data_IF_956873677595
#
_entry.id   IF_956873677595
#
_cell.length_a   1.000
_cell.length_b   1.000
_cell.length_c   1.000
_cell.angle_alpha   90.00
_cell.angle_beta   90.00
_cell.angle_gamma   90.00
#
_symmetry.space_group_name_H-M   'P 1'
#
loop_
_entity.id
_entity.type
_entity.pdbx_description
1 polymer ?
#
# COMPACT_ATOMS: atom_id res chain seq x y z
N UNK A 1 -12.83 -6.69 25.27
CA UNK A 1 -13.05 -6.21 23.53
C UNK A 1 -12.40 -4.94 22.73
N UNK A 2 -12.17 -3.94 24.06
CA UNK A 2 -11.24 -2.20 24.07
C UNK A 2 -10.31 -2.80 22.77
N UNK A 3 -8.98 -3.64 23.61
CA UNK A 3 -7.93 -3.44 23.11
C UNK A 3 -7.61 -4.14 21.59
N UNK A 4 -8.86 -5.31 20.92
CA UNK A 4 -8.53 -6.02 19.55
C UNK A 4 -9.33 -3.74 18.85
N UNK A 5 -10.33 -3.73 19.23
CA UNK A 5 -10.69 -2.30 18.76
C UNK A 5 -9.64 -1.30 18.17
N UNK A 6 -8.86 -1.26 19.35
CA UNK A 6 -7.69 -0.35 19.51
C UNK A 6 -6.32 -0.88 18.22
N UNK A 7 -6.28 -1.55 18.72
CA UNK A 7 -5.12 -2.48 17.71
C UNK A 7 -5.78 -2.04 15.77
N UNK A 8 -7.49 -2.54 16.03
CA UNK A 8 -7.77 -2.59 14.55
C UNK A 8 -7.57 -1.11 13.69
N UNK A 9 -8.10 -0.13 14.75
CA UNK A 9 -7.60 1.47 14.19
C UNK A 9 -6.53 1.58 13.93
N UNK A 10 -5.56 1.06 14.89
CA UNK A 10 -3.60 1.68 14.42
C UNK A 10 -3.69 0.91 13.19
N UNK A 11 -4.10 -0.35 12.98
CA UNK A 11 -3.51 -1.32 11.50
C UNK A 11 -4.19 -0.59 11.24
N UNK A 12 -5.42 0.07 10.81
CA UNK A 12 -6.26 1.08 9.63
C UNK A 12 -5.40 2.26 9.41
N UNK A 13 -5.20 2.55 9.88
CA UNK A 13 -4.13 4.20 10.41
C UNK A 13 -2.78 3.83 9.28
N UNK A 14 -1.85 3.17 9.70
CA UNK A 14 -0.87 2.34 9.21
C UNK A 14 -0.78 1.99 7.74
N UNK A 15 -1.93 1.39 7.83
CA UNK A 15 -2.62 0.99 5.73
C UNK A 15 -2.76 2.45 5.09
N UNK A 16 -3.58 3.36 5.86
CA UNK A 16 -3.50 4.66 5.07
C UNK A 16 -2.35 5.08 5.01
N UNK A 17 -1.70 5.47 5.65
CA UNK A 17 -0.46 5.93 6.24
C UNK A 17 0.88 5.91 4.83
N UNK A 18 0.67 4.44 4.69
CA UNK A 18 1.36 3.30 3.59
C UNK A 18 0.97 3.56 2.56
N UNK A 19 -0.42 3.92 2.55
CA UNK A 19 -1.45 3.94 0.87
C UNK A 19 -0.90 5.76 0.49
N UNK A 20 -1.19 6.44 1.47
CA UNK A 20 -0.70 7.97 0.78
C UNK A 20 1.17 8.33 0.64
N UNK A 21 1.85 7.28 1.38
CA UNK A 21 3.17 7.45 1.12
C UNK A 21 3.43 6.78 -0.04
N UNK A 22 2.96 5.95 -0.25
CA UNK A 22 2.99 5.07 -2.20
C UNK A 22 2.12 5.78 -3.13
N UNK A 23 1.59 6.24 -2.92
CA UNK A 23 0.81 7.47 -4.32
C UNK A 23 1.82 8.69 -4.11
N UNK A 24 2.54 8.93 -2.53
CA UNK A 24 3.37 10.14 -3.23
C UNK A 24 4.89 10.24 -3.81
N UNK A 25 5.44 8.66 -3.56
CA UNK A 25 6.32 8.26 -4.20
C UNK A 25 6.47 8.19 -5.81
N UNK A 26 4.84 7.62 -6.24
CA UNK A 26 4.20 7.65 -7.20
C UNK A 26 4.69 8.82 -7.97
N UNK A 27 3.59 9.60 -7.73
CA UNK A 27 4.22 10.99 -8.02
C UNK A 27 5.10 11.74 -8.10
N UNK A 28 5.93 11.39 -7.75
CA UNK A 28 7.75 12.10 -6.98
C UNK A 28 8.40 11.17 -8.83
N UNK A 29 8.17 10.01 -8.97
CA UNK A 29 8.68 9.23 -9.99
C UNK A 29 7.89 9.89 -11.36
N UNK A 30 6.59 10.19 -11.56
CA UNK A 30 6.24 10.63 -12.41
C UNK A 30 6.63 11.72 -13.14
N UNK A 31 6.83 13.00 -11.87
CA UNK A 31 7.67 14.24 -12.08
C UNK A 31 9.14 14.20 -12.57
N UNK A 32 9.76 12.66 -12.16
CA UNK A 32 10.91 12.74 -12.38
C UNK A 32 10.83 12.20 -14.03
N UNK A 33 10.23 11.12 -14.24
CA UNK A 33 10.21 10.37 -15.58
C UNK A 33 10.02 11.85 -16.86
N UNK A 34 8.64 12.62 -16.39
CA UNK A 34 8.86 13.52 -16.96
C UNK A 34 9.78 14.97 -17.31
N UNK A 35 10.46 15.20 -16.15
CA UNK A 35 11.84 15.89 -16.88
C UNK A 35 12.75 15.21 -16.98
N UNK A 36 12.74 13.77 -17.15
CA UNK A 36 13.65 13.42 -17.92
C UNK A 36 13.34 13.38 -19.38
N UNK A 37 12.47 12.83 -19.35
CA UNK A 37 11.76 12.37 -20.96
C UNK A 37 12.90 13.23 -21.96
N UNK A 38 12.94 14.61 -22.39
CA UNK A 38 13.52 15.35 -23.44
C UNK A 38 14.75 15.30 -23.25
N UNK A 39 15.68 14.72 -22.62
CA UNK A 39 17.33 14.78 -22.13
C UNK A 39 17.89 13.26 -21.93
N UNK A 40 16.99 12.13 -21.68
CA UNK A 40 16.70 10.82 -21.78
C UNK A 40 17.49 10.14 -23.60
N UNK A 41 16.99 10.77 -24.67
CA UNK A 41 17.43 11.04 -26.03
C UNK A 41 18.92 10.89 -26.37
N UNK A 42 19.47 12.42 -25.52
CA UNK A 42 20.72 12.68 -25.32
C UNK A 42 21.58 11.52 -24.90
N UNK A 43 21.41 11.06 -23.66
CA UNK A 43 22.06 10.19 -22.97
C UNK A 43 22.65 8.57 -23.44
N UNK A 44 23.96 8.72 -23.29
CA UNK A 44 24.79 7.54 -23.30
C UNK A 44 23.79 5.99 -23.30
N UNK A 45 24.42 4.83 -23.74
CA UNK A 45 23.58 3.42 -23.56
C UNK A 45 23.54 3.43 -22.46
N UNK A 46 24.83 3.54 -21.06
CA UNK A 46 24.89 3.06 -20.16
C UNK A 46 23.79 3.70 -19.40
N UNK A 47 23.79 5.12 -19.40
CA UNK A 47 22.99 5.97 -18.12
C UNK A 47 21.63 5.45 -18.78
N UNK A 48 21.05 5.41 -19.92
CA UNK A 48 19.55 4.48 -20.38
C UNK A 48 19.57 3.70 -19.77
N UNK A 49 20.08 3.06 -19.69
CA UNK A 49 19.98 1.33 -18.94
C UNK A 49 19.77 1.56 -17.54
N UNK A 50 20.78 2.18 -17.22
CA UNK A 50 21.00 2.63 -15.53
C UNK A 50 19.50 3.27 -15.04
N UNK A 51 18.99 4.38 -16.05
CA UNK A 51 17.47 4.57 -15.55
C UNK A 51 16.13 3.52 -16.12
N UNK A 52 16.33 2.75 -16.71
CA UNK A 52 15.18 1.77 -16.57
C UNK A 52 15.45 0.85 -15.73
N UNK A 53 16.44 0.56 -15.43
CA UNK A 53 16.91 -0.67 -14.32
C UNK A 53 16.07 0.17 -13.11
N UNK A 54 16.52 1.32 -12.99
CA UNK A 54 15.66 2.29 -11.83
C UNK A 54 14.18 2.43 -11.63
N UNK A 55 13.93 2.80 -13.01
CA UNK A 55 12.30 2.76 -13.17
C UNK A 55 11.89 1.08 -12.61
N UNK A 56 12.18 0.27 -13.33
CA UNK A 56 11.74 -1.03 -13.20
C UNK A 56 11.78 -1.55 -11.46
N UNK A 57 12.84 -1.59 -10.87
CA UNK A 57 12.82 -1.23 -9.36
C UNK A 57 11.64 -0.63 -8.42
N UNK A 58 11.69 0.67 -9.16
CA UNK A 58 10.32 1.34 -8.48
C UNK A 58 9.26 0.76 -8.40
N UNK A 59 8.68 0.53 -10.05
CA UNK A 59 7.54 -0.11 -10.20
C UNK A 59 7.23 -1.25 -9.57
N UNK A 60 8.46 -2.33 -9.67
CA UNK A 60 8.44 -3.37 -8.32
C UNK A 60 7.58 -2.72 -7.18
N UNK A 61 8.32 -1.90 -6.65
CA UNK A 61 8.55 -1.73 -5.23
C UNK A 61 6.79 -1.43 -4.89
N UNK A 62 6.23 -0.55 -5.75
CA UNK A 62 5.15 0.21 -5.80
C UNK A 62 4.18 -1.03 -6.36
N UNK A 63 4.30 -2.18 -6.89
CA UNK A 63 3.02 -3.39 -6.95
C UNK A 63 3.46 -4.08 -5.57
N UNK A 64 4.25 -4.55 -5.18
CA UNK A 64 4.37 -4.65 -3.66
C UNK A 64 3.93 -4.18 -2.85
N UNK A 65 3.92 -2.87 -2.41
CA UNK A 65 3.34 -1.94 -1.62
C UNK A 65 1.92 -2.30 -2.03
N UNK A 66 1.41 -1.94 -2.95
CA UNK A 66 0.00 -1.92 -3.51
C UNK A 66 -0.93 -3.49 -2.72
N UNK A 67 0.28 -5.01 -3.19
CA UNK A 67 -0.23 -6.03 -2.90
C UNK A 67 -0.33 -6.43 -1.12
N UNK A 68 0.48 -5.64 -0.62
CA UNK A 68 0.38 -5.85 0.97
C UNK A 68 -0.48 -4.69 1.14
N UNK A 69 -1.19 -3.83 0.98
CA UNK A 69 -2.14 -3.11 1.29
C UNK A 69 -3.41 -3.68 1.39
N UNK A 70 -3.58 -4.51 0.31
CA UNK A 70 -4.83 -5.26 -0.66
C UNK A 70 -4.87 -6.48 0.50
N UNK A 71 -3.88 -7.31 0.78
CA UNK A 71 -3.78 -8.34 1.87
C UNK A 71 -4.33 -8.12 3.39
N UNK A 72 -3.77 -6.92 4.01
CA UNK A 72 -3.92 -6.42 4.96
C UNK A 72 -5.66 -5.75 5.19
N UNK A 73 -5.87 -5.25 4.19
CA UNK A 73 -7.39 -4.95 4.09
C UNK A 73 -8.34 -6.13 4.16
N UNK A 74 -8.42 -7.07 3.26
CA UNK A 74 -8.78 -8.12 2.94
C UNK A 74 -8.39 -8.91 4.46
N UNK A 75 -7.36 -9.16 5.35
CA UNK A 75 -7.40 -9.68 6.62
C UNK A 75 -8.56 -8.80 7.75
N UNK A 76 -8.09 -7.71 7.59
CA UNK A 76 -9.12 -6.90 8.27
C UNK A 76 -10.36 -6.80 8.21
N UNK A 77 -11.04 -7.06 6.99
CA UNK A 77 -12.27 -7.25 6.36
C UNK A 77 -12.88 -8.58 7.34
N UNK A 78 -12.16 -9.79 7.25
CA UNK A 78 -12.11 -10.89 7.42
C UNK A 78 -12.22 -10.95 9.31
N UNK A 79 -11.53 -10.13 9.40
CA UNK A 79 -11.44 -9.96 11.52
C UNK A 79 -13.00 -9.31 11.86
N UNK A 80 -13.12 -8.16 11.21
CA UNK A 80 -14.08 -7.17 11.68
C UNK A 80 -15.17 -8.62 10.99
N UNK A 81 -15.71 -9.00 10.63
CA UNK A 81 -16.92 -10.03 10.12
C UNK A 81 -17.06 -10.95 11.57
N UNK A 82 -15.86 -11.74 11.37
CA UNK A 82 -15.75 -12.72 12.83
C UNK A 82 -16.03 -12.00 13.98
N UNK A 83 -15.53 -10.90 14.11
CA UNK A 83 -15.80 -10.05 15.48
C UNK A 83 -16.95 -10.06 15.46
N UNK A 84 -17.72 -9.37 14.79
CA UNK A 84 -19.56 -8.81 14.17
C UNK A 84 -20.42 -10.49 14.61
N UNK A 85 -19.88 -11.77 14.28
CA UNK A 85 -20.38 -12.72 14.28
C UNK A 85 -20.41 -13.37 15.79
N UNK A 86 -19.09 -13.12 16.31
CA UNK A 86 -19.28 -13.80 17.54
C UNK A 86 -19.91 -12.87 19.17
N UNK A 87 -19.63 -11.02 18.43
CA UNK A 87 -20.53 -10.63 19.81
C UNK A 87 -22.25 -11.03 19.54
N UNK A 88 -22.84 -11.08 17.89
CA UNK A 88 -24.17 -11.26 17.81
C UNK A 88 -23.96 -12.78 18.54
N UNK A 89 -23.56 -13.86 18.16
CA UNK A 89 -23.94 -15.41 18.74
C UNK A 89 -23.59 -14.70 20.24
N UNK A 90 -22.82 -14.25 20.66
CA UNK A 90 -22.88 -13.73 22.36
C UNK A 90 -23.51 -13.42 22.87
N UNK A 91 -24.27 -12.59 22.04
CA UNK A 91 -25.84 -11.39 22.72
C UNK A 91 -26.91 -12.67 22.26
N UNK A 92 -26.92 -13.69 21.42
CA UNK A 92 -28.32 -14.36 21.43
C UNK A 92 -27.98 -15.64 22.77
N UNK A 93 -26.50 -16.07 23.41
CA UNK A 93 -26.86 -16.77 24.37
C UNK A 93 -27.29 -16.12 25.51
N UNK A 94 -27.05 -15.01 25.26
CA UNK A 94 -27.10 -14.45 27.17
C UNK A 94 -28.29 -13.88 26.85
N UNK A 95 -29.12 -12.96 25.57
CA UNK A 95 -30.22 -12.63 25.85
C UNK A 95 -31.65 -13.18 25.84
#
# INVERSE_FOLDING_TARGET
>A
MGQIQVTFGMLQQAVADTGATASNLEGKLGDLKGYLQPIVGEWDGEAKELWHAKQQQWDQAQQEINQMLQQISRALQQAAEDFQGAENANKAVWG
#
